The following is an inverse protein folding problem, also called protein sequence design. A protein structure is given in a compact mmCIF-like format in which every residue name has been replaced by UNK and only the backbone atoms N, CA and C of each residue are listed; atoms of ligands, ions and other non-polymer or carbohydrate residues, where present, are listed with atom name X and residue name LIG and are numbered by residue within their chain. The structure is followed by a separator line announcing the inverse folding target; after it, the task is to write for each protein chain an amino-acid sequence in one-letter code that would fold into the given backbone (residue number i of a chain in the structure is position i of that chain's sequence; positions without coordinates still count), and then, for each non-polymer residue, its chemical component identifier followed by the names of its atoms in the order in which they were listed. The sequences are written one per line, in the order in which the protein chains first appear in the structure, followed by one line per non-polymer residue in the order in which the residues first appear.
data_IF_255633543839
#
_entry.id   IF_255633543839
#
_cell.length_a   1.000
_cell.length_b   1.000
_cell.length_c   1.000
_cell.angle_alpha   90.00
_cell.angle_beta   90.00
_cell.angle_gamma   90.00
#
_symmetry.space_group_name_H-M   'P 1'
#
loop_
_entity.id
_entity.type
_entity.pdbx_description
1 polymer ?
#
# COMPACT_ATOMS: atom_id res chain seq x y z
N UNK A 1 -10.96 -11.76 13.18
CA UNK A 1 -9.17 -11.89 13.70
C UNK A 1 -8.98 -10.47 13.96
N UNK A 2 -8.26 -9.69 14.94
CA UNK A 2 -8.13 -8.78 15.29
C UNK A 2 -6.31 -8.60 16.08
N UNK A 3 -5.79 -8.06 15.01
CA UNK A 3 -3.97 -8.05 15.19
C UNK A 3 -4.24 -6.47 15.56
N UNK A 4 -3.17 -6.59 16.64
CA UNK A 4 -2.38 -5.27 17.29
C UNK A 4 -1.26 -5.04 16.56
N UNK A 5 -1.39 -4.32 15.44
CA UNK A 5 -0.31 -3.40 14.72
C UNK A 5 0.37 -2.22 15.55
N UNK A 6 1.55 -2.45 15.90
CA UNK A 6 2.04 -1.27 16.67
C UNK A 6 2.25 0.11 15.68
N UNK A 7 1.85 1.09 15.93
CA UNK A 7 1.92 2.26 14.59
C UNK A 7 3.23 2.46 14.41
N UNK A 8 3.35 2.52 13.08
CA UNK A 8 5.01 2.83 12.52
C UNK A 8 5.51 4.70 13.32
N UNK A 9 6.62 4.36 14.09
CA UNK A 9 7.19 5.51 14.60
C UNK A 9 8.58 5.56 14.25
N UNK A 10 9.21 5.36 13.17
CA UNK A 10 10.13 5.23 12.59
C UNK A 10 11.37 4.39 12.41
N UNK A 11 13.00 4.63 12.07
CA UNK A 11 13.20 3.10 11.57
C UNK A 11 13.33 2.51 12.56
N UNK A 12 13.39 2.67 13.44
CA UNK A 12 13.40 1.32 15.39
C UNK A 12 12.41 0.59 15.16
N UNK A 13 11.39 0.78 14.49
CA UNK A 13 10.18 -0.13 14.33
C UNK A 13 9.84 -0.52 12.81
N UNK A 14 10.53 -0.05 11.68
CA UNK A 14 10.36 -0.37 10.32
C UNK A 14 9.92 -1.51 10.22
N UNK A 15 11.35 -2.33 10.74
CA UNK A 15 10.96 -3.75 10.17
C UNK A 15 10.01 -4.33 10.54
N UNK A 16 9.90 -4.29 11.63
CA UNK A 16 8.25 -5.02 12.43
C UNK A 16 7.28 -4.46 12.17
N UNK A 17 6.98 -3.14 11.98
CA UNK A 17 5.59 -2.98 10.91
C UNK A 17 5.47 -3.73 9.76
N UNK A 18 6.52 -3.23 9.02
CA UNK A 18 6.53 -3.78 7.45
C UNK A 18 5.99 -5.51 7.57
N UNK A 19 6.83 -6.41 8.55
CA UNK A 19 5.96 -7.77 8.72
C UNK A 19 4.80 -8.09 9.29
N UNK A 20 4.16 -7.30 10.06
CA UNK A 20 3.07 -7.07 10.30
C UNK A 20 2.06 -6.67 9.54
N UNK A 21 2.27 -5.85 9.18
CA UNK A 21 1.54 -4.91 7.76
C UNK A 21 1.31 -6.53 6.70
N UNK A 22 2.58 -7.03 6.20
CA UNK A 22 2.71 -7.76 4.97
C UNK A 22 1.65 -8.93 5.63
N UNK A 23 1.73 -9.34 6.99
CA UNK A 23 0.95 -10.58 7.29
C UNK A 23 -1.05 -10.19 7.13
N UNK A 24 -0.89 -9.09 7.47
CA UNK A 24 -2.36 -8.56 7.45
C UNK A 24 -2.83 -8.41 6.11
N UNK A 25 -1.75 -7.94 5.11
CA UNK A 25 -2.63 -7.72 3.81
C UNK A 25 -2.48 -9.16 3.23
N UNK A 26 -1.95 -10.09 3.55
CA UNK A 26 -2.33 -11.81 3.30
C UNK A 26 -2.94 -12.60 3.72
N UNK A 27 -3.54 -12.35 5.15
CA UNK A 27 -4.66 -12.62 5.61
C UNK A 27 -6.36 -12.25 5.22
N UNK A 28 -5.90 -10.87 4.03
CA UNK A 28 -7.17 -10.58 3.95
C UNK A 28 -6.34 -10.44 2.19
N UNK A 29 -5.69 -11.15 1.85
CA UNK A 29 -6.02 -11.72 -0.14
C UNK A 29 -5.61 -10.44 -0.79
N UNK A 30 -5.04 -9.57 0.36
CA UNK A 30 -5.35 -7.69 -0.91
C UNK A 30 -3.18 -7.77 -1.09
N UNK A 31 -2.18 -8.48 -0.39
CA UNK A 31 -1.13 -8.04 -0.50
C UNK A 31 -0.92 -7.91 -2.23
N UNK A 32 -1.11 -8.48 -2.90
CA UNK A 32 -0.54 -8.70 -4.23
C UNK A 32 -0.87 -7.55 -4.68
N UNK A 33 -1.88 -6.77 -4.50
CA UNK A 33 -2.05 -5.34 -5.25
C UNK A 33 -1.15 -4.31 -4.42
N UNK A 34 -0.70 -4.74 -3.41
CA UNK A 34 0.59 -3.64 -2.46
C UNK A 34 1.83 -3.78 -3.64
N UNK A 35 1.99 -5.16 -4.24
CA UNK A 35 3.09 -5.48 -4.85
C UNK A 35 3.39 -5.44 -6.45
N UNK A 36 1.48 -4.76 -6.98
CA UNK A 36 1.58 -5.09 -8.34
C UNK A 36 2.03 -6.06 -9.30
N UNK A 37 1.10 -7.45 -8.46
CA UNK A 37 1.05 -8.72 -9.58
C UNK A 37 -0.56 -8.49 -9.74
N UNK A 38 -1.41 -7.64 -8.98
CA UNK A 38 -3.10 -6.97 -9.47
C UNK A 38 -2.57 -6.04 -9.67
N UNK A 39 -2.75 -5.41 -11.33
CA UNK A 39 -3.00 -3.82 -11.71
C UNK A 39 -4.06 -3.54 -11.76
N UNK A 40 -4.41 -2.37 -11.53
CA UNK A 40 -5.67 -1.94 -12.48
C UNK A 40 -5.45 -2.27 -13.89
N UNK A 41 -6.53 -3.35 -14.83
CA UNK A 41 -7.07 -3.33 -16.17
C UNK A 41 -7.17 -2.30 -16.41
N UNK A 42 -6.41 -2.26 -18.18
CA UNK A 42 -6.39 -0.96 -19.25
C UNK A 42 -7.32 -1.34 -19.78
N UNK A 43 -8.19 -0.82 -20.76
CA UNK A 43 -9.37 -0.78 -21.70
C UNK A 43 -9.22 -0.09 -23.07
N UNK A 44 -8.57 -1.32 -24.11
CA UNK A 44 -8.13 -0.75 -25.70
C UNK A 44 -9.39 0.17 -26.22
N UNK A 45 -8.99 1.10 -27.04
CA UNK A 45 -10.17 2.14 -27.42
C UNK A 45 -11.69 1.54 -28.10
N UNK A 46 -10.71 0.62 -28.70
CA UNK A 46 -12.13 -0.60 -30.13
C UNK A 46 -11.95 -2.09 -29.45
N UNK A 47 -12.61 -1.59 -27.66
CA UNK A 47 -13.03 -2.99 -27.23
C UNK A 47 -14.55 -3.59 -27.67
N UNK A 48 -14.52 -5.00 -27.19
CA UNK A 48 -15.97 -5.46 -27.89
C UNK A 48 -17.14 -5.24 -26.55
N UNK A 49 -18.34 -5.21 -26.54
CA UNK A 49 -19.15 -5.22 -25.63
C UNK A 49 -19.03 -6.40 -24.80
N UNK A 50 -18.33 -7.66 -24.80
CA UNK A 50 -17.85 -8.42 -23.97
C UNK A 50 -16.64 -7.89 -23.22
N UNK A 51 -15.87 -7.34 -23.43
CA UNK A 51 -14.38 -6.55 -23.36
C UNK A 51 -14.66 -5.80 -22.18
N UNK A 52 -15.95 -5.08 -22.41
CA UNK A 52 -15.83 -3.78 -21.94
C UNK A 52 -16.40 -4.33 -20.63
N UNK A 53 -17.54 -5.06 -20.44
CA UNK A 53 -18.18 -5.71 -19.37
C UNK A 53 -17.15 -6.32 -18.43
N UNK A 54 -16.22 -7.42 -18.86
CA UNK A 54 -15.10 -8.08 -18.29
C UNK A 54 -14.20 -7.04 -17.87
N UNK A 55 -13.73 -6.02 -18.25
CA UNK A 55 -13.03 -4.63 -17.48
C UNK A 55 -13.53 -3.89 -16.54
N UNK A 56 -14.92 -3.66 -16.57
CA UNK A 56 -16.00 -2.78 -15.81
C UNK A 56 -15.88 -3.82 -14.35
N UNK A 57 -15.84 -5.15 -14.46
CA UNK A 57 -15.51 -6.17 -13.49
C UNK A 57 -14.30 -6.35 -12.79
N UNK A 58 -13.23 -6.48 -13.10
CA UNK A 58 -11.68 -6.48 -12.74
C UNK A 58 -11.61 -4.94 -12.27
N UNK A 59 -12.15 -3.55 -12.84
CA UNK A 59 -11.69 -2.84 -12.55
C UNK A 59 -12.45 -2.85 -10.66
N UNK A 60 -13.84 -2.57 -10.87
CA UNK A 60 -14.23 -2.79 -9.55
C UNK A 60 -13.73 -3.60 -8.25
N UNK A 61 -13.12 -5.10 -8.91
CA UNK A 61 -12.43 -5.58 -7.91
C UNK A 61 -11.31 -5.41 -7.82
N UNK A 62 -10.56 -4.65 -8.70
CA UNK A 62 -9.10 -3.70 -8.37
C UNK A 62 -9.23 -2.68 -7.16
N UNK A 63 -10.03 -2.35 -7.54
CA UNK A 63 -10.77 -0.80 -6.75
C UNK A 63 -10.98 -1.40 -5.08
N UNK A 64 -11.81 -2.49 -4.90
CA UNK A 64 -12.25 -3.18 -3.50
C UNK A 64 -10.79 -3.58 -3.08
N UNK A 65 -10.42 -4.42 -3.84
CA UNK A 65 -8.74 -4.88 -3.08
C UNK A 65 -8.05 -3.69 -2.89
N UNK A 66 -7.45 -2.67 -3.61
CA UNK A 66 -6.64 -1.60 -3.44
C UNK A 66 -7.26 -0.41 -2.39
N UNK A 67 -8.67 -0.51 -2.15
CA UNK A 67 -8.99 0.50 -0.78
C UNK A 67 -8.86 0.01 0.59
N UNK A 68 -8.81 -1.35 0.64
CA UNK A 68 -8.99 -2.37 1.60
C UNK A 68 -7.07 -2.57 1.80
N UNK A 69 -6.36 -2.60 0.66
CA UNK A 69 -4.77 -2.30 1.29
C UNK A 69 -4.88 -0.92 1.92
N UNK A 70 -5.08 0.34 0.90
CA UNK A 70 -5.15 1.57 1.97
C UNK A 70 -5.55 1.42 3.10
N UNK A 71 -6.63 1.18 3.07
CA UNK A 71 -7.28 1.66 4.54
C UNK A 71 -6.04 0.68 6.30
N UNK A 72 -5.69 -0.40 5.13
CA UNK A 72 -4.74 -1.29 6.12
C UNK A 72 -3.49 -0.39 6.81
N UNK A 73 -2.79 0.09 5.16
CA UNK A 73 -1.75 1.18 5.86
C UNK A 73 -2.15 2.42 6.41
N UNK A 74 -2.86 3.30 5.78
CA UNK A 74 -3.17 4.46 6.52
C UNK A 74 -3.65 4.14 7.99
N UNK A 75 -4.64 3.37 8.47
CA UNK A 75 -5.14 2.78 9.70
C UNK A 75 -4.22 2.28 10.73
N UNK A 76 -2.67 2.02 10.00
CA UNK A 76 -1.38 1.94 11.14
C UNK A 76 -0.21 2.49 10.80
N UNK A 77 -0.31 3.41 10.09
CA UNK A 77 0.75 4.52 10.01
C UNK A 77 0.59 5.70 11.14
N UNK A 78 1.48 6.07 11.57
CA UNK A 78 1.55 7.35 12.76
C UNK A 78 0.95 8.34 11.59
N UNK A 79 0.04 9.11 12.81
CA UNK A 79 -0.33 10.47 12.39
C UNK A 79 0.20 11.57 11.72
N UNK A 80 1.64 11.54 12.02
CA UNK A 80 2.47 12.23 11.04
C UNK A 80 2.49 12.57 9.74
N UNK A 81 2.38 11.27 9.21
CA UNK A 81 2.36 10.91 7.91
C UNK A 81 1.21 10.19 7.05
N UNK A 82 -0.34 10.93 7.62
CA UNK A 82 -1.31 10.71 6.97
C UNK A 82 -1.31 11.53 5.92
N UNK A 83 -0.61 12.59 6.16
CA UNK A 83 -0.56 14.04 4.99
C UNK A 83 0.30 13.17 3.47
N UNK A 84 1.07 12.50 3.61
CA UNK A 84 2.10 11.53 2.99
C UNK A 84 1.11 10.61 2.04
N UNK A 85 0.46 9.82 2.77
CA UNK A 85 -0.74 9.07 1.73
C UNK A 85 -1.76 10.33 0.68
N UNK A 86 -2.05 11.29 1.62
CA UNK A 86 -3.21 11.88 0.48
C UNK A 86 -2.61 12.22 -0.84
N UNK A 87 -1.62 12.15 -1.07
CA UNK A 87 -1.04 12.76 -2.73
C UNK A 87 -1.15 10.76 -3.22
N UNK A 88 -1.25 9.89 -2.43
CA UNK A 88 -1.47 8.65 -3.14
C UNK A 88 -2.26 8.17 -3.56
N UNK A 89 -2.85 7.95 -5.17
CA UNK A 89 -3.95 7.40 -5.52
C UNK A 89 -4.15 5.97 -5.23
N UNK A 90 -3.45 4.92 -4.73
CA UNK A 90 -3.09 3.78 -4.91
C UNK A 90 -2.57 3.07 -3.58
N UNK A 91 -2.43 1.67 -3.38
CA UNK A 91 -1.96 0.98 -1.95
C UNK A 91 -0.39 1.17 -2.21
N UNK A 92 0.08 0.32 -3.35
CA UNK A 92 0.93 0.37 -4.00
C UNK A 92 1.95 1.70 -3.91
N UNK A 93 1.91 2.80 -4.38
CA UNK A 93 2.36 4.33 -4.06
C UNK A 93 2.21 4.53 -2.73
N UNK A 94 1.43 4.58 -1.80
CA UNK A 94 1.22 4.61 -0.62
C UNK A 94 2.21 3.97 0.14
N UNK A 95 2.76 2.14 0.03
CA UNK A 95 3.63 1.78 0.34
C UNK A 95 4.91 1.97 -0.08
N UNK A 96 4.91 2.17 -1.15
CA UNK A 96 6.62 3.04 -2.03
C UNK A 96 7.18 4.33 -1.33
N UNK A 97 5.90 5.37 -1.38
CA UNK A 97 6.74 6.75 -1.10
C UNK A 97 6.82 6.65 0.73
N UNK A 98 5.94 5.76 1.74
CA UNK A 98 5.84 5.57 2.63
C UNK A 98 7.67 5.00 3.27
N UNK A 99 7.75 3.41 2.52
CA UNK A 99 9.36 3.23 2.45
C UNK A 99 10.28 3.98 2.25
N UNK A 100 10.26 4.82 1.35
CA UNK A 100 11.34 5.68 0.91
C UNK A 100 11.55 6.73 2.17
N UNK A 101 10.70 7.29 2.69
CA UNK A 101 10.57 8.56 3.72
C UNK A 101 11.80 7.74 4.91
N UNK A 102 10.76 6.37 5.46
CA UNK A 102 11.52 5.64 6.68
C UNK A 102 13.17 5.13 6.52
N UNK A 103 13.14 4.43 5.13
CA UNK A 103 14.21 4.51 4.78
C UNK A 103 15.41 5.52 4.31
N UNK A 104 14.82 6.43 4.13
CA UNK A 104 16.00 7.99 3.56
C UNK A 104 16.29 8.60 4.74
N UNK A 105 15.50 8.09 5.84
CA UNK A 105 15.78 8.83 7.35
C UNK A 105 16.39 7.94 8.47
N UNK A 106 17.00 6.61 7.39
CA UNK A 106 17.93 6.27 8.41
C UNK A 106 19.18 5.98 8.05
N UNK A 107 19.30 6.37 6.54
CA UNK A 107 20.50 6.65 5.94
C UNK A 107 20.96 8.26 6.54
N UNK A 108 19.77 8.84 6.06
CA UNK A 108 20.99 10.25 6.58
C UNK A 108 21.23 10.57 8.21
N UNK A 109 20.19 9.67 8.98
CA UNK A 109 20.83 9.70 10.68
C UNK A 109 22.22 9.07 11.16
N UNK A 110 22.44 7.75 10.03
CA UNK A 110 23.81 7.24 9.89
C UNK A 110 25.10 8.64 9.56
N UNK A 111 24.93 9.13 8.76
CA UNK A 111 25.64 9.99 7.52
C UNK A 111 25.87 10.96 8.55
N UNK A 112 24.90 12.25 9.38
CA UNK A 112 25.64 12.58 10.65
C UNK A 112 26.01 12.27 11.77
N UNK A 113 26.10 11.06 12.14
CA UNK A 113 26.72 10.25 12.69
C UNK A 113 28.25 9.89 12.56
N UNK A 114 28.61 10.36 11.39
CA UNK A 114 29.86 9.83 11.00
C UNK A 114 30.82 11.20 10.94
#
# INVERSE_FOLDING_TARGET
FKVQIERLAGASNCNKWKRQIKLLLRHNDVYDVLIGEIECPSLPADSSSELISAYEKGKKAFVEYDSLAQLILVGNIGDSNIEFAAICNIAKSVCERMLSVYEQNSVQRLDRLM
#
